data_IF_257317856501
#
_entry.id   IF_257317856501
#
_cell.length_a   1.000
_cell.length_b   1.000
_cell.length_c   1.000
_cell.angle_alpha   90.00
_cell.angle_beta   90.00
_cell.angle_gamma   90.00
#
_symmetry.space_group_name_H-M   'P 1'
#
loop_
_entity.id
_entity.type
_entity.pdbx_description
1 polymer ?
#
# COMPACT_ATOMS: atom_id res chain seq x y z
N UNK A 1 -3.25 -10.21 -7.86
CA UNK A 1 -3.66 -11.07 -8.98
C UNK A 1 -3.40 -12.77 -8.32
N UNK A 2 -4.97 -12.95 -8.74
CA UNK A 2 -4.76 -14.41 -8.56
C UNK A 2 -4.78 -15.24 -9.81
N UNK A 3 -4.23 -16.19 -10.11
CA UNK A 3 -3.84 -16.95 -11.45
C UNK A 3 -5.15 -18.43 -11.86
N UNK A 4 -5.33 -19.10 -10.18
CA UNK A 4 -6.89 -19.76 -10.85
C UNK A 4 -7.87 -19.55 -10.03
N UNK A 5 -8.97 -19.93 -10.45
CA UNK A 5 -10.52 -20.35 -10.16
C UNK A 5 -10.84 -21.46 -8.94
N UNK A 6 -11.55 -21.17 -8.57
CA UNK A 6 -12.21 -22.50 -7.64
C UNK A 6 -12.38 -23.55 -8.37
N UNK A 7 -11.65 -24.51 -7.76
CA UNK A 7 -12.18 -26.02 -8.56
C UNK A 7 -10.61 -25.96 -9.44
N UNK A 8 -10.14 -25.22 -9.95
CA UNK A 8 -8.63 -25.75 -10.81
C UNK A 8 -8.00 -26.52 -10.02
N UNK A 9 -7.33 -27.00 -10.44
CA UNK A 9 -6.59 -28.08 -10.05
C UNK A 9 -5.23 -27.82 -9.65
N UNK A 10 -4.05 -27.70 -9.13
CA UNK A 10 -2.69 -27.29 -8.75
C UNK A 10 -1.66 -27.59 -8.24
N UNK A 11 -0.43 -27.70 -9.20
CA UNK A 11 0.23 -28.82 -8.76
C UNK A 11 1.15 -28.18 -7.59
N UNK A 12 1.78 -28.62 -7.02
CA UNK A 12 2.75 -28.41 -5.98
C UNK A 12 3.89 -27.63 -6.74
N UNK A 13 4.24 -25.84 -6.10
CA UNK A 13 5.16 -25.18 -6.54
C UNK A 13 4.37 -24.19 -7.50
N UNK A 14 3.17 -24.47 -7.78
CA UNK A 14 2.92 -23.52 -9.10
C UNK A 14 2.92 -21.89 -7.78
N UNK A 15 2.65 -21.17 -8.19
CA UNK A 15 2.17 -19.49 -7.73
C UNK A 15 0.71 -19.06 -7.87
N UNK A 16 0.02 -19.11 -6.36
CA UNK A 16 -1.48 -18.83 -6.97
C UNK A 16 -1.70 -17.98 -6.66
N UNK A 17 -0.85 -16.85 -6.33
CA UNK A 17 -1.48 -15.58 -5.81
C UNK A 17 -0.09 -14.50 -5.88
N UNK A 18 -0.22 -13.35 -6.33
CA UNK A 18 0.53 -12.23 -6.30
C UNK A 18 -0.21 -10.89 -6.15
N UNK A 19 1.04 -9.99 -5.00
CA UNK A 19 0.62 -9.28 -4.66
C UNK A 19 1.61 -7.89 -4.35
N UNK A 20 1.34 -6.57 -4.32
CA UNK A 20 2.05 -5.92 -4.25
C UNK A 20 2.52 -5.63 -2.71
N UNK A 21 3.69 -6.21 -2.30
CA UNK A 21 4.05 -5.77 -0.91
C UNK A 21 4.31 -4.96 0.04
N UNK A 22 4.45 -3.36 -0.76
CA UNK A 22 4.83 -2.14 -0.68
C UNK A 22 3.52 -1.52 -0.48
N UNK A 23 2.40 -1.56 -0.84
CA UNK A 23 1.12 -0.58 -1.06
C UNK A 23 0.22 -1.56 0.06
N UNK A 24 -0.35 -1.19 0.61
CA UNK A 24 -1.79 -1.69 1.68
C UNK A 24 -2.63 -1.23 0.77
N UNK A 25 -4.11 -2.03 0.10
CA UNK A 25 -5.08 -1.61 -1.01
C UNK A 25 -5.94 -1.70 -0.16
N UNK A 26 -6.32 -0.21 -0.33
CA UNK A 26 -7.98 0.05 0.35
C UNK A 26 -8.98 -0.34 -0.86
N UNK A 27 -10.17 -1.57 -0.76
CA UNK A 27 -10.44 -2.26 -1.25
C UNK A 27 -12.14 -2.30 -1.35
N UNK A 28 -12.95 -1.86 -1.97
CA UNK A 28 -14.26 -1.65 -2.63
C UNK A 28 -15.11 -3.16 -1.47
N UNK A 29 -16.11 -2.92 -0.84
CA UNK A 29 -16.77 -4.08 -0.31
C UNK A 29 -17.53 -4.28 -0.67
N UNK A 30 -18.42 -3.22 -1.37
CA UNK A 30 -19.54 -3.14 -2.64
C UNK A 30 -19.47 -2.50 -3.58
N UNK A 31 -20.37 -2.83 -4.56
CA UNK A 31 -20.14 -1.88 -5.93
C UNK A 31 -21.30 -0.95 -5.60
N UNK A 32 -20.91 0.26 -6.17
CA UNK A 32 -21.08 1.13 -6.21
C UNK A 32 -20.70 3.06 -7.24
N UNK A 33 -21.19 4.40 -7.36
CA UNK A 33 -20.40 5.20 -7.81
C UNK A 33 -19.60 5.88 -6.61
N UNK A 34 -18.33 6.22 -6.80
CA UNK A 34 -17.43 6.89 -5.58
C UNK A 34 -17.84 8.04 -5.86
N UNK A 35 -18.11 8.74 -4.62
CA UNK A 35 -17.70 10.08 -4.58
C UNK A 35 -16.93 10.23 -3.18
N UNK A 36 -15.93 11.83 -3.63
CA UNK A 36 -15.39 12.04 -1.99
C UNK A 36 -16.05 12.70 -1.45
N UNK A 37 -15.63 13.05 -0.52
CA UNK A 37 -15.83 13.74 0.99
C UNK A 37 -14.52 14.49 1.67
N UNK A 38 -15.35 15.69 1.49
CA UNK A 38 -13.87 16.32 2.20
C UNK A 38 -12.41 16.88 1.57
N UNK A 39 -12.54 16.04 0.29
CA UNK A 39 -11.53 16.04 -0.48
C UNK A 39 -11.06 17.12 -1.59
N UNK A 40 -10.66 18.26 -1.00
CA UNK A 40 -10.19 19.24 -1.11
C UNK A 40 -8.97 19.33 -1.96
N UNK A 41 -9.23 19.84 -3.80
CA UNK A 41 -7.57 20.36 -4.53
C UNK A 41 -6.60 21.60 -3.63
N UNK A 42 -5.70 21.32 -3.55
CA UNK A 42 -4.58 22.32 -2.33
C UNK A 42 -4.89 22.07 -0.99
N UNK A 43 -5.61 21.56 -0.69
CA UNK A 43 -5.64 21.28 1.08
C UNK A 43 -5.27 20.22 0.96
N UNK A 44 -6.18 18.74 1.38
CA UNK A 44 -6.23 17.41 1.37
C UNK A 44 -5.94 17.06 0.14
N UNK A 45 -5.87 17.37 -1.18
CA UNK A 45 -5.50 16.58 -2.25
C UNK A 45 -4.79 17.27 -2.92
N UNK A 46 -3.00 16.28 -2.98
CA UNK A 46 -2.40 17.06 -4.22
C UNK A 46 -2.18 16.00 -5.66
N UNK A 47 -2.72 16.83 -6.67
CA UNK A 47 -2.18 16.38 -7.96
C UNK A 47 -0.37 15.76 -8.19
N UNK A 48 -0.17 15.07 -8.51
CA UNK A 48 1.37 14.95 -8.83
C UNK A 48 1.55 14.61 -10.26
N UNK A 49 2.09 14.71 -11.25
CA UNK A 49 2.31 14.68 -12.28
C UNK A 49 3.54 13.71 -12.53
N UNK A 50 3.52 12.08 -12.78
CA UNK A 50 4.94 11.49 -12.71
C UNK A 50 5.51 11.71 -14.02
N UNK A 51 6.56 12.57 -14.09
CA UNK A 51 7.14 13.24 -15.69
C UNK A 51 7.94 12.00 -16.32
N UNK A 52 8.17 10.69 -15.50
CA UNK A 52 8.57 9.57 -16.45
C UNK A 52 7.69 8.51 -17.56
N UNK A 53 6.15 8.60 -16.35
CA UNK A 53 5.14 8.17 -17.64
C UNK A 53 4.05 8.76 -17.56
N UNK A 54 3.51 10.30 -17.60
CA UNK A 54 3.15 11.01 -17.73
C UNK A 54 1.69 10.66 -17.06
N UNK A 55 1.52 9.82 -16.26
CA UNK A 55 0.18 9.61 -15.04
C UNK A 55 0.41 10.50 -14.29
N UNK A 56 -0.77 11.39 -14.29
CA UNK A 56 -1.00 12.12 -13.20
C UNK A 56 -1.47 11.25 -11.93
N UNK A 57 -0.98 11.02 -10.33
CA UNK A 57 -1.57 10.74 -9.56
C UNK A 57 -2.15 11.51 -8.65
N UNK A 58 -3.50 11.18 -7.61
CA UNK A 58 -4.00 12.24 -6.54
C UNK A 58 -3.31 11.28 -5.51
N UNK A 59 -3.10 12.42 -4.48
CA UNK A 59 -2.98 11.68 -3.34
C UNK A 59 -3.30 12.72 -1.71
N UNK A 60 -3.76 11.86 -1.11
CA UNK A 60 -4.21 12.63 0.11
C UNK A 60 -2.82 13.28 0.59
N UNK A 61 -2.73 14.36 1.03
CA UNK A 61 -2.09 15.25 1.92
C UNK A 61 -2.59 15.97 3.18
N UNK A 62 -1.34 15.94 4.28
CA UNK A 62 -1.60 15.92 5.27
C UNK A 62 -2.45 17.47 5.59
N UNK A 63 -3.25 17.24 5.70
CA UNK A 63 -4.57 18.48 6.09
C UNK A 63 -4.10 18.77 7.28
N UNK A 64 -3.93 18.67 8.13
CA UNK A 64 -3.91 18.62 9.58
C UNK A 64 -2.86 19.84 9.93
N UNK A 65 -1.43 19.85 9.05
CA UNK A 65 -0.29 20.38 8.96
C UNK A 65 -0.76 21.60 8.21
N UNK A 66 -1.71 21.87 7.09
CA UNK A 66 -1.82 22.98 6.82
C UNK A 66 -3.02 23.70 7.46
N UNK A 67 -4.00 23.35 7.60
CA UNK A 67 -5.06 24.41 8.40
C UNK A 67 -5.24 23.59 9.91
N UNK A 68 -4.73 24.30 10.98
CA UNK A 68 -5.12 23.82 12.14
C UNK A 68 -6.32 23.51 12.65
N UNK A 69 -7.31 24.45 11.93
CA UNK A 69 -8.79 24.51 12.43
C UNK A 69 -9.41 23.91 11.23
N UNK A 70 -9.05 22.58 10.51
CA UNK A 70 -9.95 22.05 9.99
C UNK A 70 -10.74 20.90 10.25
N UNK A 71 -11.24 20.44 10.40
CA UNK A 71 -12.08 19.57 10.73
C UNK A 71 -12.36 18.38 9.57
N UNK A 72 -11.85 18.73 8.63
CA UNK A 72 -11.92 17.94 7.56
C UNK A 72 -11.43 16.08 7.46
N UNK A 73 -12.23 15.43 7.50
CA UNK A 73 -12.23 14.11 7.74
C UNK A 73 -11.84 13.51 6.20
N UNK A 74 -11.11 13.24 4.97
CA UNK A 74 -11.09 13.09 3.80
C UNK A 74 -11.26 11.40 3.96
N UNK A 75 -12.02 11.17 2.94
CA UNK A 75 -13.35 9.90 2.76
C UNK A 75 -13.49 9.47 1.55
N UNK A 76 -13.86 8.31 0.64
CA UNK A 76 -14.32 7.98 -0.28
C UNK A 76 -15.59 7.29 0.69
N UNK A 77 -16.52 7.56 -0.30
CA UNK A 77 -18.26 6.87 0.30
C UNK A 77 -18.72 6.47 -1.14
N UNK A 78 -19.33 5.64 -1.25
CA UNK A 78 -19.97 4.37 -2.07
C UNK A 78 -21.56 5.35 -2.18
N UNK A 79 -22.05 5.81 -3.31
CA UNK A 79 -23.22 5.86 -3.71
C UNK A 79 -23.93 5.49 -4.53
N UNK A 80 -25.58 5.05 -4.52
CA UNK A 80 -26.16 4.18 -5.42
C UNK A 80 -26.65 4.94 -6.86
N UNK A 81 -26.93 4.76 -7.59
CA UNK A 81 -27.62 5.68 -8.43
C UNK A 81 -28.59 6.73 -8.25
N UNK A 82 -29.23 6.50 -7.04
CA UNK A 82 -30.34 7.41 -6.45
C UNK A 82 -29.12 8.37 -5.55
N UNK A 83 -28.07 8.45 -5.65
CA UNK A 83 -27.51 9.36 -4.77
C UNK A 83 -27.38 8.75 -3.05
N UNK A 84 -27.83 7.31 -3.26
CA UNK A 84 -28.21 7.13 -1.37
C UNK A 84 -26.27 6.77 -0.71
N UNK A 85 -26.03 6.61 0.40
CA UNK A 85 -25.10 6.26 0.61
C UNK A 85 -25.23 4.62 0.92
N UNK A 86 -24.64 3.79 -0.20
CA UNK A 86 -24.60 2.34 0.15
C UNK A 86 -24.28 1.77 1.53
N UNK A 87 -24.84 0.84 2.24
CA UNK A 87 -24.68 0.34 3.37
C UNK A 87 -23.44 -1.20 3.02
N UNK A 88 -22.58 -1.17 3.83
CA UNK A 88 -21.84 -3.05 3.69
C UNK A 88 -22.28 -3.86 4.21
N UNK A 89 -21.89 -5.07 3.96
CA UNK A 89 -22.28 -6.24 4.54
C UNK A 89 -22.59 -6.25 6.38
N UNK A 90 -21.93 -5.41 7.00
CA UNK A 90 -21.52 -5.41 8.39
C UNK A 90 -22.74 -4.14 8.61
N UNK A 91 -24.01 -3.67 7.53
CA UNK A 91 -24.73 -3.13 8.30
C UNK A 91 -24.36 -1.29 8.40
N UNK A 92 -22.98 -0.93 8.08
CA UNK A 92 -22.56 0.41 8.20
C UNK A 92 -22.47 1.07 7.14
N UNK A 93 -22.35 2.07 7.16
CA UNK A 93 -22.19 3.13 5.51
C UNK A 93 -20.73 2.54 4.86
N UNK A 94 -21.01 2.62 3.79
CA UNK A 94 -19.32 2.29 2.63
C UNK A 94 -18.51 3.83 2.96
N UNK A 95 -18.19 3.97 3.79
CA UNK A 95 -17.20 5.15 4.23
C UNK A 95 -16.03 4.51 4.38
N UNK A 96 -14.92 4.66 3.49
CA UNK A 96 -13.82 4.64 3.54
C UNK A 96 -12.80 5.57 3.71
N UNK A 97 -12.25 5.70 4.99
CA UNK A 97 -11.26 6.97 5.64
C UNK A 97 -9.77 6.94 4.92
N UNK A 98 -9.13 7.77 4.65
CA UNK A 98 -8.13 8.13 4.02
C UNK A 98 -7.29 8.61 4.86
N UNK A 99 -6.11 8.33 5.23
CA UNK A 99 -4.81 9.00 5.74
C UNK A 99 -3.74 9.38 5.25
N UNK A 100 -3.04 10.31 5.63
CA UNK A 100 -1.99 11.36 4.64
C UNK A 100 -1.13 10.26 3.89
N UNK A 101 -0.54 10.55 2.79
CA UNK A 101 -0.11 10.20 1.90
C UNK A 101 -0.85 8.93 0.58
N UNK A 102 -2.14 8.58 1.25
CA UNK A 102 -2.84 7.67 0.38
C UNK A 102 -2.56 8.06 -1.31
N UNK A 103 -2.98 6.94 -1.86
CA UNK A 103 -2.46 7.40 -3.05
C UNK A 103 -4.25 6.95 -3.90
N UNK A 104 -4.75 7.77 -4.30
CA UNK A 104 -6.37 7.58 -4.85
C UNK A 104 -5.83 6.79 -6.41
N UNK A 105 -6.96 5.63 -6.72
CA UNK A 105 -6.51 4.80 -7.76
C UNK A 105 -8.58 5.01 -8.33
N UNK A 106 -9.12 5.71 -8.25
CA UNK A 106 -10.38 6.22 -8.24
C UNK A 106 -10.74 7.42 -8.39
N UNK A 107 -11.96 7.48 -9.68
CA UNK A 107 -12.12 9.40 -9.66
C UNK A 107 -13.54 9.24 -8.88
N UNK A 108 -13.50 10.50 -8.66
CA UNK A 108 -15.12 11.02 -8.19
C UNK A 108 -16.09 10.98 -9.17
N UNK A 109 -17.25 10.11 -8.75
CA UNK A 109 -18.24 9.94 -9.61
C UNK A 109 -18.08 8.50 -10.91
N UNK A 110 -16.83 7.93 -10.15
CA UNK A 110 -16.59 6.84 -11.05
C UNK A 110 -17.58 5.63 -10.55
N UNK A 111 -17.85 4.38 -11.72
CA UNK A 111 -18.79 3.61 -11.06
C UNK A 111 -17.72 2.37 -10.81
N UNK A 112 -18.05 1.55 -9.47
CA UNK A 112 -16.78 0.59 -9.07
C UNK A 112 -17.42 -0.84 -8.88
N UNK A 113 -17.31 -2.12 -9.15
CA UNK A 113 -17.56 -2.73 -8.48
C UNK A 113 -16.75 -3.40 -7.03
N UNK A 114 -17.44 -4.34 -6.59
CA UNK A 114 -17.01 -5.15 -5.22
C UNK A 114 -15.31 -5.67 -5.28
N UNK A 115 -14.37 -5.54 -4.57
CA UNK A 115 -13.33 -5.81 -5.05
C UNK A 115 -12.18 -5.01 -6.33
N UNK A 116 -13.14 -3.63 -5.99
CA UNK A 116 -12.32 -2.97 -6.97
C UNK A 116 -11.04 -1.98 -5.74
N UNK A 117 -10.09 -1.80 -6.29
CA UNK A 117 -9.54 -0.98 -5.21
C UNK A 117 -9.37 0.20 -5.35
N UNK A 118 -9.56 1.31 -4.56
CA UNK A 118 -10.14 2.51 -4.13
C UNK A 118 -9.08 3.52 -4.07
N UNK A 119 -8.19 3.09 -3.46
CA UNK A 119 -6.94 3.44 -2.88
C UNK A 119 -5.77 2.63 -2.28
N UNK A 120 -4.73 3.39 -2.30
CA UNK A 120 -3.05 2.22 -2.27
C UNK A 120 -2.44 3.13 -0.99
N UNK A 121 -2.14 2.72 0.29
CA UNK A 121 -1.42 3.56 1.41
C UNK A 121 -0.06 2.50 1.05
N UNK A 122 0.95 3.45 1.16
CA UNK A 122 2.27 3.34 0.95
C UNK A 122 2.50 2.62 2.39
N UNK A 123 2.85 1.43 2.18
CA UNK A 123 3.52 0.63 4.03
C UNK A 123 4.75 1.61 4.16
N UNK A 124 4.83 2.22 5.08
CA UNK A 124 6.15 2.51 5.65
C UNK A 124 6.42 1.77 5.89
N UNK A 125 7.77 1.42 4.73
CA UNK A 125 8.94 0.00 5.08
C UNK A 125 9.36 1.80 6.25
N UNK A 126 10.06 0.92 7.21
CA UNK A 126 10.25 1.84 7.88
C UNK A 126 11.84 2.48 7.15
N UNK A 127 11.69 3.45 7.08
CA UNK A 127 12.90 4.43 5.97
C UNK A 127 14.46 3.83 7.30
N UNK A 128 14.63 2.62 7.48
CA UNK A 128 15.72 2.43 8.16
C UNK A 128 16.65 2.72 6.60
N UNK A 129 17.19 3.81 6.78
CA UNK A 129 18.36 4.12 6.08
C UNK A 129 19.41 2.92 6.12
N UNK A 130 19.38 1.90 5.67
CA UNK A 130 19.73 0.52 5.47
C UNK A 130 21.35 1.21 4.72
N UNK A 131 21.18 2.01 4.20
CA UNK A 131 22.49 2.36 3.37
C UNK A 131 22.87 3.79 3.72
N UNK A 132 24.09 3.58 4.73
CA UNK A 132 24.52 4.76 5.11
C UNK A 132 25.22 5.33 3.24
N UNK A 133 25.07 6.75 3.56
CA UNK A 133 25.70 7.51 2.04
C UNK A 133 26.82 8.21 2.36
N UNK A 134 27.38 8.76 1.71
CA UNK A 134 28.86 10.04 1.70
C UNK A 134 29.85 9.26 2.44
N UNK A 135 30.43 10.41 3.08
CA UNK A 135 31.73 9.97 3.63
C UNK A 135 31.53 8.56 4.98
N UNK A 136 30.52 8.46 5.80
CA UNK A 136 30.55 7.47 6.77
C UNK A 136 30.63 5.99 5.80
N UNK A 137 29.92 5.95 4.38
CA UNK A 137 30.15 4.79 3.62
C UNK A 137 31.23 4.85 3.26
N UNK A 138 31.79 5.34 2.86
CA UNK A 138 33.08 5.34 2.62
C UNK A 138 33.93 4.97 3.53
N UNK A 139 34.31 5.10 4.21
CA UNK A 139 34.81 4.73 5.69
C UNK A 139 34.63 3.46 6.17
N UNK A 140 33.80 3.31 6.31
CA UNK A 140 33.37 1.91 6.62
C UNK A 140 33.67 0.92 5.02
N UNK A 141 33.65 0.87 4.32
CA UNK A 141 34.08 0.39 3.04
C UNK A 141 35.65 0.22 2.94
N UNK A 142 36.44 0.94 3.26
CA UNK A 142 37.78 1.00 3.45
C UNK A 142 38.10 0.12 4.57
N UNK A 143 37.15 0.31 5.24
CA UNK A 143 37.41 -0.52 7.31
C UNK A 143 37.30 -1.85 6.87
N UNK A 144 36.28 -2.12 5.87
CA UNK A 144 36.00 -3.69 5.69
C UNK A 144 34.78 -3.83 7.21
N UNK A 145 34.44 -2.73 7.55
CA UNK A 145 33.29 -3.06 8.49
C UNK A 145 32.29 -3.87 8.17
N UNK A 146 31.62 -4.70 9.13
CA UNK A 146 30.33 -5.36 8.99
C UNK A 146 29.20 -4.36 8.74
N UNK A 147 28.61 -4.56 7.38
CA UNK A 147 27.04 -4.12 7.63
C UNK A 147 25.54 -4.54 8.89
N UNK A 148 25.14 -3.45 8.85
CA UNK A 148 24.18 -3.57 10.25
C UNK A 148 23.51 -4.66 9.72
N UNK A 149 22.72 -4.56 8.75
CA UNK A 149 21.61 -6.19 8.09
C UNK A 149 23.23 -6.94 7.11
N UNK A 150 23.76 -7.84 7.48
CA UNK A 150 24.30 -8.53 6.28
C UNK A 150 23.53 -9.63 6.15
N UNK A 151 23.53 -10.01 4.71
CA UNK A 151 23.10 -11.11 4.48
C UNK A 151 23.15 -12.31 4.87
N UNK A 152 22.86 -13.58 4.96
CA UNK A 152 23.94 -14.82 5.30
C UNK A 152 24.34 -15.64 4.00
N UNK A 153 25.25 -16.25 3.73
CA UNK A 153 25.82 -16.49 2.35
C UNK A 153 26.10 -17.75 3.16
N UNK A 154 26.07 -18.57 2.32
CA UNK A 154 26.53 -20.07 2.11
C UNK A 154 28.04 -19.85 2.15
N UNK A 155 28.96 -20.30 3.07
CA UNK A 155 30.90 -20.56 3.12
C UNK A 155 30.92 -21.49 2.62
N UNK A 156 30.24 -22.56 2.16
CA UNK A 156 30.72 -23.92 1.24
C UNK A 156 29.75 -24.50 0.65
N UNK A 157 30.00 -25.37 -0.28
CA UNK A 157 29.01 -26.04 -0.93
C UNK A 157 28.19 -26.75 0.01
N UNK A 158 26.83 -27.31 -0.30
CA UNK A 158 25.88 -28.37 0.61
C UNK A 158 24.32 -28.15 0.47
N UNK A 159 24.21 -29.16 1.14
CA UNK A 159 22.71 -28.41 0.61
C UNK A 159 21.78 -28.34 2.21
N UNK A 160 20.97 -27.29 2.02
CA UNK A 160 20.27 -26.46 3.23
C UNK A 160 19.10 -27.62 3.71
N UNK A 161 19.29 -28.02 5.11
CA UNK A 161 18.25 -27.95 5.99
C UNK A 161 17.92 -27.01 6.73
N UNK A 162 16.17 -26.96 7.15
CA UNK A 162 16.14 -26.25 8.28
C UNK A 162 15.66 -26.70 9.55
N UNK A 163 16.52 -26.33 10.78
CA UNK A 163 16.57 -26.81 12.07
C UNK A 163 15.77 -26.32 12.27
N UNK A 164 15.11 -26.59 13.91
CA UNK A 164 13.91 -26.52 14.81
C UNK A 164 14.19 -25.00 14.88
N UNK A 165 12.94 -24.40 15.29
CA UNK A 165 13.06 -22.91 15.77
C UNK A 165 13.32 -22.55 16.85
N UNK A 166 14.45 -21.65 17.16
CA UNK A 166 14.82 -21.58 18.67
C UNK A 166 14.19 -20.08 19.09
N UNK A 167 13.84 -19.81 20.03
CA UNK A 167 13.40 -18.42 20.35
C UNK A 167 13.08 -17.53 19.28
N UNK A 168 11.74 -17.92 18.29
CA UNK A 168 12.00 -17.20 16.90
C UNK A 168 13.26 -17.13 15.80
N UNK A 169 14.28 -18.02 16.26
CA UNK A 169 15.39 -18.21 15.10
C UNK A 169 15.21 -19.06 14.82
N UNK A 170 15.13 -19.09 13.50
CA UNK A 170 15.16 -20.47 12.69
C UNK A 170 17.05 -21.09 12.41
N UNK A 171 17.27 -22.03 12.54
CA UNK A 171 18.82 -22.34 12.58
C UNK A 171 18.89 -23.22 11.29
#
# INVERSE_FOLDING_TARGET
KLFFKDGDNIDKGKKIAEWDPYTLPVIAETSGIVNYMDLVEGTSITETLDDATGISSKSVTDWKSVSKNSELKPRLTLRSDKGEIIKKADGNEARYYLVPDTILSVKDGQKISAGDVLARLPKETSKTKDITGGLPRVAELFEARRPKDSAIIAENDGVIEFGKEVRGKQK
#
